data_IF_298424842220
#
_entry.id   IF_298424842220
#
_cell.length_a   1.000
_cell.length_b   1.000
_cell.length_c   1.000
_cell.angle_alpha   90.00
_cell.angle_beta   90.00
_cell.angle_gamma   90.00
#
_symmetry.space_group_name_H-M   'P 1'
#
loop_
_entity.id
_entity.type
_entity.pdbx_description
1 polymer ?
#
# COMPACT_ATOMS: atom_id res chain seq x y z
N UNK A 1 -16.52 -2.87 -27.55
CA UNK A 1 -16.08 -2.50 -26.93
C UNK A 1 -14.68 -2.90 -26.23
N UNK A 2 -13.67 -1.82 -26.55
CA UNK A 2 -12.19 -2.18 -25.72
C UNK A 2 -12.78 -1.94 -24.47
N UNK A 3 -11.61 -3.46 -23.76
CA UNK A 3 -11.38 -3.70 -22.72
C UNK A 3 -10.57 -2.38 -21.91
N UNK A 4 -10.64 -1.96 -20.96
CA UNK A 4 -9.95 -0.87 -20.14
C UNK A 4 -8.74 -1.58 -19.87
N UNK A 5 -7.45 -0.63 -20.29
CA UNK A 5 -6.14 -1.61 -20.52
C UNK A 5 -5.18 -0.38 -19.24
N UNK A 6 -4.96 -1.55 -18.23
CA UNK A 6 -4.26 -1.07 -17.35
C UNK A 6 -2.67 -1.32 -17.46
N UNK A 7 -1.88 -0.39 -17.74
CA UNK A 7 -0.28 -0.65 -17.86
C UNK A 7 0.30 -0.60 -16.70
N UNK A 8 1.37 -1.01 -16.97
CA UNK A 8 2.68 -1.58 -15.87
C UNK A 8 3.58 -0.81 -16.53
N UNK A 9 3.85 -0.12 -16.51
CA UNK A 9 5.50 -0.03 -17.47
C UNK A 9 6.78 -0.67 -16.67
N UNK A 10 7.54 -1.28 -16.75
CA UNK A 10 8.41 -1.92 -16.54
C UNK A 10 9.25 -2.81 -17.70
N UNK A 11 10.77 -1.48 -18.64
CA UNK A 11 11.35 -1.58 -19.44
C UNK A 11 10.71 -1.99 -20.61
N UNK A 12 9.91 -0.42 -21.19
CA UNK A 12 9.60 -0.80 -22.45
C UNK A 12 8.50 -1.97 -23.12
N UNK A 13 8.15 -2.80 -22.41
CA UNK A 13 6.43 -3.82 -22.15
C UNK A 13 5.61 -3.80 -21.95
N UNK A 14 4.34 -3.32 -22.03
CA UNK A 14 3.28 -3.21 -21.48
C UNK A 14 2.18 -4.28 -21.10
N UNK A 15 2.39 -4.82 -20.35
CA UNK A 15 1.46 -6.06 -19.80
C UNK A 15 0.08 -5.90 -19.33
N UNK A 16 -0.50 -6.31 -20.77
CA UNK A 16 -2.29 -5.54 -20.49
C UNK A 16 -2.56 -7.25 -19.94
N UNK A 17 -3.06 -7.24 -18.51
CA UNK A 17 -4.07 -8.24 -18.25
C UNK A 17 -5.79 -7.89 -18.11
N UNK A 18 -6.22 -9.26 -18.66
CA UNK A 18 -7.47 -8.94 -18.88
C UNK A 18 -8.28 -9.00 -17.74
N UNK A 19 -9.29 -8.08 -17.30
CA UNK A 19 -10.21 -8.06 -15.92
C UNK A 19 -10.45 -9.59 -16.02
N UNK A 20 -11.16 -10.83 -16.74
CA UNK A 20 -11.59 -12.32 -16.55
C UNK A 20 -10.14 -12.73 -15.69
N UNK A 21 -9.10 -12.67 -16.29
CA UNK A 21 -7.98 -13.08 -15.74
C UNK A 21 -7.73 -12.42 -14.42
N UNK A 22 -7.87 -11.30 -14.20
CA UNK A 22 -7.52 -10.74 -12.96
C UNK A 22 -8.96 -11.34 -12.06
N UNK A 23 -9.70 -11.49 -12.17
CA UNK A 23 -11.23 -11.82 -11.56
C UNK A 23 -10.86 -13.41 -11.28
N UNK A 24 -10.45 -14.44 -12.41
CA UNK A 24 -10.38 -15.91 -12.54
C UNK A 24 -8.83 -15.86 -11.15
N UNK A 25 -8.17 -15.23 -11.10
CA UNK A 25 -7.53 -15.28 -10.16
C UNK A 25 -7.34 -14.97 -8.75
N UNK A 26 -8.79 -14.39 -8.63
CA UNK A 26 -8.91 -13.41 -7.37
C UNK A 26 -10.12 -14.93 -6.92
N UNK A 27 -10.97 -15.25 -7.80
CA UNK A 27 -11.80 -16.15 -7.47
C UNK A 27 -11.72 -17.38 -6.24
N UNK A 28 -10.16 -18.06 -7.14
CA UNK A 28 -9.18 -18.88 -6.61
C UNK A 28 -9.03 -19.22 -5.45
N UNK A 29 -9.28 -17.84 -4.94
CA UNK A 29 -8.68 -17.53 -3.36
C UNK A 29 -10.03 -17.30 -2.36
N UNK A 30 -11.42 -16.53 -2.66
CA UNK A 30 -12.26 -16.54 -2.02
C UNK A 30 -13.13 -16.41 -2.94
N UNK A 31 -14.18 -17.03 -3.04
CA UNK A 31 -15.32 -17.32 -4.44
C UNK A 31 -15.97 -16.23 -3.32
N UNK A 32 -16.87 -15.36 -4.02
CA UNK A 32 -17.76 -14.28 -3.66
C UNK A 32 -17.66 -13.33 -2.89
N UNK A 33 -16.34 -12.98 -3.40
CA UNK A 33 -15.65 -11.91 -2.97
C UNK A 33 -14.84 -10.75 -3.47
N UNK A 34 -14.86 -9.18 -3.47
CA UNK A 34 -14.46 -8.80 -4.33
C UNK A 34 -13.45 -9.01 -4.90
N UNK A 35 -12.76 -8.49 -5.97
CA UNK A 35 -11.41 -8.68 -6.36
C UNK A 35 -11.01 -7.30 -7.35
N UNK A 36 -10.10 -6.77 -6.46
CA UNK A 36 -9.22 -5.68 -6.99
C UNK A 36 -9.04 -5.42 -8.65
N UNK A 37 -9.71 -5.11 -9.35
CA UNK A 37 -9.33 -4.54 -10.91
C UNK A 37 -8.44 -3.52 -11.23
N UNK A 38 -8.78 -2.58 -10.83
CA UNK A 38 -7.66 -1.77 -10.60
C UNK A 38 -7.93 -0.51 -9.10
N UNK A 39 -6.64 -0.16 -9.06
CA UNK A 39 -6.18 0.95 -7.80
C UNK A 39 -5.98 2.44 -8.22
N UNK A 40 -5.60 3.54 -7.51
CA UNK A 40 -5.67 4.45 -7.76
C UNK A 40 -6.17 5.22 -9.05
N UNK A 41 -7.63 4.54 -9.43
CA UNK A 41 -8.06 5.18 -10.42
C UNK A 41 -8.40 6.66 -10.51
N UNK A 42 -8.48 7.22 -11.30
CA UNK A 42 -8.72 9.14 -11.32
C UNK A 42 -10.31 9.02 -10.56
N UNK A 43 -10.16 10.44 -9.79
CA UNK A 43 -11.83 10.49 -8.99
C UNK A 43 -12.79 10.92 -10.13
N UNK A 44 -12.63 11.25 -11.45
CA UNK A 44 -13.50 11.49 -12.36
C UNK A 44 -13.93 10.00 -12.82
N UNK A 45 -12.98 9.53 -13.39
CA UNK A 45 -13.41 7.67 -13.50
C UNK A 45 -13.94 7.09 -12.24
N UNK A 46 -13.77 6.81 -11.20
CA UNK A 46 -14.61 6.65 -10.29
C UNK A 46 -15.59 7.02 -10.07
N UNK A 47 -16.19 8.39 -10.31
CA UNK A 47 -17.70 9.05 -10.36
C UNK A 47 -18.43 8.49 -11.61
N UNK A 48 -17.65 8.27 -12.85
CA UNK A 48 -18.72 7.90 -13.76
C UNK A 48 -18.90 6.29 -13.58
N UNK A 49 -17.83 5.61 -13.12
CA UNK A 49 -17.75 3.96 -12.69
C UNK A 49 -19.18 4.16 -11.82
N UNK A 50 -19.51 5.30 -10.43
CA UNK A 50 -20.51 4.74 -9.82
C UNK A 50 -21.58 5.43 -10.07
N UNK A 51 -21.93 6.39 -11.41
CA UNK A 51 -22.72 6.93 -12.07
C UNK A 51 -23.48 5.70 -13.37
N UNK A 52 -22.55 4.82 -13.92
CA UNK A 52 -22.70 3.54 -14.74
C UNK A 52 -22.94 2.19 -13.79
N UNK A 53 -23.38 2.71 -12.84
CA UNK A 53 -23.64 0.99 -11.71
C UNK A 53 -24.61 0.32 -12.14
N UNK A 54 -25.31 0.99 -13.09
CA UNK A 54 -26.85 -0.04 -13.41
C UNK A 54 -25.90 -0.84 -14.76
N UNK A 55 -25.55 -0.65 -16.02
CA UNK A 55 -24.67 -0.70 -16.96
C UNK A 55 -23.74 -1.86 -16.42
N UNK A 56 -23.54 -1.15 -14.96
CA UNK A 56 -21.79 -2.19 -14.73
C UNK A 56 -21.98 -3.47 -13.22
N UNK A 57 -22.98 -4.53 -13.64
CA UNK A 57 -23.74 -5.34 -12.37
C UNK A 57 -21.94 -5.80 -11.57
N UNK A 58 -22.09 -5.91 -10.50
CA UNK A 58 -20.75 -6.48 -10.06
C UNK A 58 -19.89 -5.74 -9.82
N UNK A 59 -19.99 -4.18 -10.39
CA UNK A 59 -18.84 -3.59 -10.47
C UNK A 59 -18.79 -2.78 -9.17
N UNK A 60 -17.96 -2.28 -8.04
CA UNK A 60 -18.13 -1.55 -7.01
C UNK A 60 -16.43 -0.75 -6.84
N UNK A 61 -16.80 0.67 -6.63
CA UNK A 61 -15.35 1.36 -6.31
C UNK A 61 -15.61 2.34 -4.52
N UNK A 62 -14.83 1.41 -4.15
CA UNK A 62 -14.39 1.51 -2.63
C UNK A 62 -13.02 2.71 -2.65
N UNK A 63 -12.97 3.44 -1.34
CA UNK A 63 -12.32 4.11 -1.11
C UNK A 63 -11.17 3.44 -0.07
N UNK A 64 -9.87 3.70 -0.06
CA UNK A 64 -9.16 3.03 0.93
C UNK A 64 -8.35 3.65 0.88
N UNK A 65 -7.69 3.60 2.64
CA UNK A 65 -6.34 4.41 3.35
C UNK A 65 -5.20 3.99 2.65
N UNK A 66 -4.39 4.98 2.13
CA UNK A 66 -2.87 4.75 1.86
C UNK A 66 -1.90 5.65 2.58
N UNK A 67 -1.15 5.10 2.80
CA UNK A 67 0.05 5.34 3.85
C UNK A 67 1.08 6.42 2.81
N UNK A 68 1.10 7.68 3.47
CA UNK A 68 1.30 8.87 2.99
C UNK A 68 2.68 9.58 3.80
N UNK A 69 3.92 9.26 3.41
CA UNK A 69 5.20 10.13 3.69
C UNK A 69 5.65 11.20 3.55
N UNK A 70 5.35 12.09 4.20
CA UNK A 70 5.46 13.34 3.69
C UNK A 70 6.88 13.75 3.44
N UNK A 71 7.77 13.32 4.71
CA UNK A 71 8.61 13.62 4.75
C UNK A 71 10.15 13.06 3.49
N UNK A 72 9.08 11.98 3.51
CA UNK A 72 10.11 10.93 2.08
C UNK A 72 11.34 10.45 2.62
N UNK A 73 12.42 10.36 1.98
CA UNK A 73 13.90 10.34 1.94
C UNK A 73 14.43 10.75 3.61
N UNK A 74 14.00 11.82 3.63
CA UNK A 74 14.70 12.46 5.34
C UNK A 74 14.35 11.72 6.64
N UNK A 75 12.93 10.95 6.69
CA UNK A 75 12.88 10.29 8.01
C UNK A 75 12.87 9.14 7.19
N UNK A 76 12.75 8.35 6.28
CA UNK A 76 12.25 7.25 5.96
C UNK A 76 13.21 5.51 6.71
N UNK A 77 14.20 6.19 7.10
CA UNK A 77 15.25 5.09 8.21
C UNK A 77 14.42 5.09 9.55
N UNK A 78 13.83 6.29 10.29
CA UNK A 78 13.62 6.07 11.28
C UNK A 78 12.06 5.53 11.33
N UNK A 79 11.01 6.24 10.48
CA UNK A 79 9.37 5.86 9.97
C UNK A 79 9.73 4.52 9.54
N UNK A 80 10.28 4.67 8.93
CA UNK A 80 10.36 3.15 7.91
C UNK A 80 9.21 2.83 6.74
N UNK A 81 8.70 1.59 6.20
CA UNK A 81 7.85 1.24 5.74
C UNK A 81 6.99 0.42 5.61
N UNK A 82 5.91 0.72 4.81
CA UNK A 82 4.69 -0.51 5.01
C UNK A 82 4.85 -1.36 3.68
N UNK A 83 5.12 -2.54 3.72
CA UNK A 83 4.44 -3.56 2.53
C UNK A 83 3.18 -4.00 2.51
N UNK A 84 2.95 -5.12 1.26
CA UNK A 84 2.35 -6.40 1.75
C UNK A 84 2.61 -7.51 3.07
N UNK A 85 1.86 -7.91 3.20
CA UNK A 85 1.80 -9.04 4.37
C UNK A 85 2.62 -9.99 3.93
N UNK A 86 3.25 -10.52 4.85
CA UNK A 86 4.47 -11.61 4.53
C UNK A 86 3.18 -12.93 4.47
N UNK A 87 3.82 -13.79 3.85
CA UNK A 87 2.95 -15.37 3.04
C UNK A 87 2.78 -15.79 4.35
N UNK A 88 3.05 -15.89 5.59
CA UNK A 88 2.79 -16.74 6.74
C UNK A 88 1.73 -15.89 7.40
N UNK A 89 1.50 -14.54 7.69
CA UNK A 89 0.39 -12.98 8.15
C UNK A 89 -0.52 -13.64 6.98
N UNK A 90 -0.32 -13.76 5.61
CA UNK A 90 -1.51 -13.86 4.86
C UNK A 90 -1.97 -15.06 4.92
N UNK A 91 -1.59 -16.30 5.39
CA UNK A 91 -2.02 -17.52 5.44
C UNK A 91 -3.18 -17.28 6.76
N UNK A 92 -2.86 -16.90 7.52
CA UNK A 92 -3.77 -16.47 9.08
C UNK A 92 -4.83 -15.61 8.69
N UNK A 93 -4.65 -14.42 8.07
CA UNK A 93 -5.52 -13.81 7.31
C UNK A 93 -6.69 -14.33 6.60
N UNK A 94 -6.28 -15.26 5.41
CA UNK A 94 -7.17 -16.36 4.73
C UNK A 94 -8.29 -16.91 5.45
N UNK A 95 -7.40 -17.68 6.65
CA UNK A 95 -8.66 -18.49 7.85
C UNK A 95 -9.00 -17.87 8.64
N UNK A 96 -8.89 -16.52 8.85
CA UNK A 96 -9.94 -15.85 9.28
C UNK A 96 -10.83 -14.72 8.59
N UNK A 97 -11.02 -15.44 7.44
CA UNK A 97 -11.69 -14.44 6.34
C UNK A 97 -11.48 -13.57 5.69
N UNK A 98 -10.31 -12.92 6.13
CA UNK A 98 -9.76 -11.52 5.59
C UNK A 98 -9.26 -11.63 3.81
N UNK A 99 -9.19 -10.65 3.21
CA UNK A 99 -8.29 -10.90 1.68
C UNK A 99 -6.82 -9.98 2.35
N UNK A 100 -6.25 -10.80 2.26
CA UNK A 100 -4.71 -10.54 2.82
C UNK A 100 -3.97 -9.13 1.46
N UNK A 101 -4.74 -9.09 0.68
CA UNK A 101 -3.83 -8.09 -0.67
C UNK A 101 -3.97 -7.12 0.02
N UNK A 102 -5.15 -6.77 0.47
CA UNK A 102 -5.55 -5.33 1.28
C UNK A 102 -4.83 -4.73 2.64
N UNK A 103 -4.48 -6.06 2.71
CA UNK A 103 -3.70 -5.61 4.26
C UNK A 103 -2.15 -5.26 3.89
N UNK A 104 -1.55 -4.53 4.89
CA UNK A 104 -0.18 -3.81 5.06
C UNK A 104 0.22 -3.91 6.44
N UNK A 105 1.42 -4.38 6.58
CA UNK A 105 2.33 -4.76 7.71
C UNK A 105 3.34 -3.96 7.42
N UNK A 106 4.48 -3.35 8.84
CA UNK A 106 5.34 -2.46 9.09
C UNK A 106 6.55 -3.50 8.70
N UNK A 107 7.63 -2.95 7.62
CA UNK A 107 8.73 -4.17 7.43
C UNK A 107 10.01 -3.09 8.48
N UNK A 108 9.61 -2.36 8.47
CA UNK A 108 11.05 -1.28 9.15
C UNK A 108 10.68 -0.32 10.03
N UNK A 109 11.43 0.46 11.16
CA UNK A 109 11.26 1.36 11.84
C UNK A 109 10.34 1.54 13.15
N UNK A 110 9.62 2.76 12.80
CA UNK A 110 8.26 2.90 13.64
C UNK A 110 7.15 2.21 13.41
N UNK A 111 7.08 2.22 11.63
CA UNK A 111 5.86 1.00 11.43
C UNK A 111 5.98 -0.27 11.88
N UNK A 112 7.18 -1.13 12.11
CA UNK A 112 7.12 -2.47 12.27
C UNK A 112 7.45 -2.06 13.61
N UNK A 113 7.63 -1.52 14.53
CA UNK A 113 8.26 -1.86 15.45
C UNK A 113 6.47 -1.41 16.74
N UNK A 114 6.02 -0.46 16.28
CA UNK A 114 5.00 0.21 17.20
C UNK A 114 3.09 -0.29 15.83
N UNK A 115 3.42 -1.12 15.23
CA UNK A 115 2.40 -2.03 14.20
C UNK A 115 1.20 -1.67 15.24
N UNK A 116 1.66 -2.35 16.22
CA UNK A 116 0.28 -2.92 17.54
C UNK A 116 -0.76 -1.57 18.02
N UNK A 117 0.06 -0.31 17.71
CA UNK A 117 -0.50 1.11 18.22
C UNK A 117 -0.80 1.52 17.63
N UNK A 118 -0.43 1.60 15.85
CA UNK A 118 -0.80 2.24 14.37
C UNK A 118 -1.50 1.46 13.58
N UNK A 119 -1.50 0.02 13.62
CA UNK A 119 -2.31 -0.73 13.57
C UNK A 119 -4.42 -0.54 13.94
N UNK A 120 -5.17 -0.45 13.44
CA UNK A 120 -6.19 -0.38 13.75
C UNK A 120 -7.24 -1.31 13.93
N UNK A 121 -8.22 -1.49 14.16
CA UNK A 121 -9.19 -2.94 14.47
C UNK A 121 -9.97 -3.03 13.19
N UNK A 122 -9.86 -4.46 13.08
CA UNK A 122 -10.61 -4.52 11.38
C UNK A 122 -12.09 -4.62 11.86
N UNK A 123 -13.09 -4.00 10.80
CA UNK A 123 -14.22 -4.13 10.90
C UNK A 123 -14.53 -5.52 10.28
N UNK A 124 -16.07 -6.23 10.58
CA UNK A 124 -16.36 -7.09 10.38
C UNK A 124 -17.86 -7.07 9.65
N UNK A 125 -18.37 -7.21 8.39
CA UNK A 125 -19.77 -7.62 8.27
C UNK A 125 -19.83 -8.82 7.58
N UNK A 126 -21.46 -9.36 8.46
CA UNK A 126 -21.16 -10.78 8.35
C UNK A 126 -22.73 -10.73 7.50
N UNK A 127 -22.86 -11.33 6.34
CA UNK A 127 -24.31 -11.16 5.66
C UNK A 127 -24.29 -12.48 5.41
N UNK A 128 -25.84 -12.64 4.90
CA UNK A 128 -26.48 -13.58 4.41
C UNK A 128 -26.49 -14.00 3.15
N UNK A 129 -26.21 -14.64 2.58
CA UNK A 129 -25.81 -15.06 1.11
C UNK A 129 -26.69 -16.12 0.12
N UNK A 130 -27.45 -16.33 -0.78
CA UNK A 130 -28.08 -17.31 -1.34
C UNK A 130 -27.01 -18.18 -2.12
N UNK A 131 -27.42 -19.09 -2.65
CA UNK A 131 -26.61 -20.05 -3.86
C UNK A 131 -26.44 -19.70 -4.95
N UNK A 132 -26.78 -18.47 -5.26
CA UNK A 132 -25.86 -17.65 -6.44
C UNK A 132 -25.09 -16.84 -5.63
N UNK A 133 -25.28 -16.48 -4.47
CA UNK A 133 -24.35 -15.38 -3.82
C UNK A 133 -24.80 -14.19 -4.19
N UNK A 134 -25.98 -13.88 -3.96
CA UNK A 134 -27.07 -13.21 -3.70
C UNK A 134 -26.99 -12.34 -2.38
N UNK A 135 -26.24 -11.24 -1.57
CA UNK A 135 -26.54 -10.94 -0.57
C UNK A 135 -28.31 -10.34 -0.49
N UNK A 136 -28.62 -11.29 0.71
CA UNK A 136 -29.98 -11.28 1.13
C UNK A 136 -30.48 -10.22 2.14
N UNK A 137 -29.72 -10.68 3.57
CA UNK A 137 -29.28 -9.51 4.34
C UNK A 137 -28.30 -9.59 4.90
N UNK A 138 -27.78 -8.45 5.81
CA UNK A 138 -27.17 -7.63 6.44
C UNK A 138 -27.09 -8.37 8.22
N UNK A 139 -26.47 -9.25 8.72
CA UNK A 139 -26.50 -9.69 9.83
C UNK A 139 -25.87 -8.96 11.21
N UNK A 140 -24.46 -8.57 10.92
CA UNK A 140 -24.13 -7.93 11.58
C UNK A 140 -23.07 -7.14 11.15
N UNK A 141 -22.65 -6.03 11.51
CA UNK A 141 -22.14 -4.78 10.97
C UNK A 141 -21.27 -4.35 12.68
N UNK A 142 -19.77 -4.80 12.22
CA UNK A 142 -18.97 -3.85 13.36
C UNK A 142 -18.02 -3.29 12.35
N UNK A 143 -17.76 -1.78 13.01
CA UNK A 143 -16.93 -0.83 12.16
C UNK A 143 -15.92 -0.83 12.60
N UNK A 144 -15.07 -0.20 11.90
CA UNK A 144 -13.24 -0.77 11.60
C UNK A 144 -12.85 1.02 13.08
N UNK A 145 -12.10 0.44 13.77
CA UNK A 145 -11.53 1.66 14.63
C UNK A 145 -10.08 1.86 13.95
N UNK A 146 -9.81 2.97 13.83
CA UNK A 146 -8.84 3.88 13.47
C UNK A 146 -7.41 3.42 14.66
N UNK A 147 -6.23 3.08 14.20
CA UNK A 147 -4.92 2.95 14.88
C UNK A 147 -4.76 4.55 15.97
N UNK A 148 -4.06 4.30 16.90
CA UNK A 148 -3.61 5.50 17.45
C UNK A 148 -2.75 6.30 16.70
N UNK A 149 -2.54 7.90 17.10
CA UNK A 149 -1.08 8.17 16.41
C UNK A 149 -0.17 8.18 17.63
N UNK A 150 1.10 8.68 17.12
CA UNK A 150 2.57 8.24 17.80
C UNK A 150 2.93 9.88 17.38
N UNK A 151 3.69 10.67 18.70
CA UNK A 151 4.46 11.50 18.02
C UNK A 151 5.64 11.08 18.39
N UNK A 152 6.32 11.60 17.68
CA UNK A 152 8.04 11.25 18.05
C UNK A 152 8.59 12.73 18.30
N UNK A 153 10.28 12.41 19.11
CA UNK A 153 10.45 13.42 19.48
C UNK A 153 11.80 14.01 18.33
N UNK A 154 11.25 13.73 17.10
CA UNK A 154 12.55 13.89 16.28
C UNK A 154 11.80 15.43 15.67
N UNK A 155 13.18 16.55 15.56
CA UNK A 155 13.01 17.38 14.82
C UNK A 155 13.02 17.74 13.76
N UNK A 156 12.29 17.76 12.61
CA UNK A 156 12.12 17.40 11.29
C UNK A 156 13.41 18.77 10.33
N UNK A 157 13.11 19.72 11.10
CA UNK A 157 14.25 21.06 10.82
C UNK A 157 16.16 20.48 10.81
N UNK A 158 15.81 20.22 11.82
CA UNK A 158 16.97 19.58 12.50
C UNK A 158 17.94 18.03 11.95
N UNK A 159 16.71 17.88 12.08
CA UNK A 159 17.19 16.27 10.44
C UNK A 159 17.60 17.01 9.08
N UNK A 160 17.26 17.37 8.43
CA UNK A 160 17.68 18.30 7.16
C UNK A 160 18.56 18.86 7.63
N UNK A 161 18.83 19.33 8.56
CA UNK A 161 20.57 20.55 8.47
C UNK A 161 21.49 19.37 8.98
N UNK A 162 21.21 18.23 9.50
CA UNK A 162 22.50 17.59 9.87
C UNK A 162 22.42 16.15 8.75
N UNK A 163 21.49 16.22 8.29
CA UNK A 163 21.85 15.53 6.68
C UNK A 163 22.55 15.89 5.67
N UNK A 164 21.99 17.76 5.84
CA UNK A 164 22.67 18.27 4.62
C UNK A 164 24.34 18.84 5.11
N UNK A 165 24.39 18.67 6.20
CA UNK A 165 26.10 19.07 6.78
C UNK A 165 26.58 18.20 6.41
N UNK A 166 26.34 16.41 6.74
CA UNK A 166 26.73 14.97 6.77
C UNK A 166 27.18 15.09 4.71
N UNK A 167 26.10 15.16 4.26
CA UNK A 167 26.31 15.15 3.08
C UNK A 167 27.79 15.86 2.24
N UNK A 168 27.49 17.56 2.79
CA UNK A 168 28.85 18.29 2.29
C UNK A 168 29.85 17.79 2.90
N UNK A 169 30.18 17.51 3.99
CA UNK A 169 31.28 17.19 4.37
C UNK A 169 31.82 15.45 3.49
N UNK A 170 31.01 14.69 3.16
CA UNK A 170 31.18 13.73 2.71
C UNK A 170 31.45 14.12 1.08
N UNK A 171 30.57 14.77 0.49
CA UNK A 171 31.65 15.72 -0.70
C UNK A 171 32.66 16.27 -0.55
N UNK A 172 33.10 17.05 0.00
CA UNK A 172 34.01 17.65 0.33
C UNK A 172 35.71 16.40 0.81
N UNK A 173 35.12 15.10 1.17
CA UNK A 173 36.32 14.13 1.71
C UNK A 173 36.15 13.57 0.12
N UNK A 174 35.27 13.60 -0.12
CA UNK A 174 35.37 12.74 -1.90
C UNK A 174 36.44 13.57 -2.82
N UNK A 175 36.11 15.25 -2.95
CA UNK A 175 36.52 15.87 -3.93
C UNK A 175 38.36 15.64 -3.68
N UNK A 176 38.48 15.85 -2.17
CA UNK A 176 40.08 15.82 -1.96
C UNK A 176 40.63 14.76 -1.96
N UNK A 177 40.11 13.65 -1.84
CA UNK A 177 40.68 12.01 -2.40
C UNK A 177 40.63 12.05 -3.55
N UNK A 178 39.85 12.51 -4.55
CA UNK A 178 40.25 12.34 -6.22
C UNK A 178 41.48 13.44 -6.29
N UNK A 179 41.80 14.36 -5.63
CA UNK A 179 42.46 15.73 -6.03
C UNK A 179 44.23 15.00 -5.70
N UNK A 180 43.84 13.97 -4.42
CA UNK A 180 45.38 13.72 -4.05
C UNK A 180 45.26 11.85 -4.77
N UNK A 181 44.69 12.02 -6.07
CA UNK A 181 45.12 10.56 -6.39
C UNK A 181 44.56 9.02 -6.04
N UNK A 182 43.67 9.52 -4.57
CA UNK A 182 42.92 8.13 -3.89
C UNK A 182 41.65 8.05 -4.42
N UNK A 183 41.03 6.73 -5.08
CA UNK A 183 40.00 6.52 -4.93
C UNK A 183 38.69 7.30 -3.99
N UNK A 184 37.69 6.79 -4.67
CA UNK A 184 36.37 7.82 -3.77
C UNK A 184 36.21 6.85 -2.28
N UNK A 185 36.09 6.85 -1.36
CA UNK A 185 36.54 6.51 0.52
C UNK A 185 35.71 6.42 1.10
N UNK A 186 34.61 7.35 0.25
CA UNK A 186 33.12 7.53 1.43
C UNK A 186 31.71 7.26 0.13
N UNK A 187 30.80 6.38 0.14
CA UNK A 187 29.89 6.38 -0.21
C UNK A 187 28.75 7.26 0.37
N UNK A 188 28.06 8.14 -0.02
CA UNK A 188 26.84 8.09 -0.13
C UNK A 188 25.79 7.08 0.98
N UNK A 189 25.72 6.96 1.74
CA UNK A 189 24.87 5.95 2.31
C UNK A 189 23.32 6.12 1.87
N UNK A 190 22.43 5.16 1.59
CA UNK A 190 21.31 5.45 1.12
C UNK A 190 20.49 5.15 2.13
#
# INVERSE_FOLDING_TARGET
GVPPTFAAEQQGTVFVRSIERIVNEGEGIAPFRPVAVATDIDRQAAVRLLEDRISLPGVDVRTVAVREYPTGQLTSHIVGYMGPVSAEVAEALRELGFDPRFEREGYAGVEAYMENVLAGERGSITREIDVAGEVQRELSVVPPSSGNSLRLTIDVELQAAAQAALTGMLDQLNEESQSRGQGIQSQRGV
#
